data_IF_584841371085
#
_entry.id   IF_584841371085
#
_cell.length_a   1.000
_cell.length_b   1.000
_cell.length_c   1.000
_cell.angle_alpha   90.00
_cell.angle_beta   90.00
_cell.angle_gamma   90.00
#
_symmetry.space_group_name_H-M   'P 1'
#
loop_
_entity.id
_entity.type
_entity.pdbx_description
1 polymer ?
#
# COMPACT_ATOMS: atom_id res chain seq x y z
N UNK A 1 13.29 -44.00 14.44
CA UNK A 1 11.78 -42.95 14.10
C UNK A 1 10.99 -43.94 13.33
N UNK A 2 10.26 -44.23 13.73
CA UNK A 2 8.87 -45.51 13.31
C UNK A 2 8.00 -44.51 12.00
N UNK A 3 7.87 -45.63 11.24
CA UNK A 3 6.81 -44.98 10.08
C UNK A 3 5.48 -44.25 10.54
N UNK A 4 5.13 -44.56 11.27
CA UNK A 4 3.83 -44.55 11.93
C UNK A 4 3.99 -42.47 12.32
N UNK A 5 5.14 -42.41 13.14
CA UNK A 5 5.64 -41.28 13.73
C UNK A 5 5.96 -40.07 12.62
N UNK A 6 6.55 -40.37 11.36
CA UNK A 6 7.23 -39.96 10.21
C UNK A 6 5.87 -39.52 9.54
N UNK A 7 4.60 -40.48 9.89
CA UNK A 7 3.33 -39.76 9.34
C UNK A 7 2.57 -38.86 10.01
N UNK A 8 2.84 -38.99 11.38
CA UNK A 8 2.12 -38.21 12.01
C UNK A 8 2.74 -36.87 12.00
N UNK A 9 4.45 -36.82 12.13
CA UNK A 9 4.92 -35.44 11.74
C UNK A 9 4.59 -34.74 10.69
N UNK A 10 4.26 -35.46 9.16
CA UNK A 10 3.86 -35.04 7.76
C UNK A 10 2.74 -34.58 8.14
N UNK A 11 1.60 -34.95 8.42
CA UNK A 11 0.19 -34.60 8.31
C UNK A 11 0.27 -33.38 9.47
N UNK A 12 0.95 -33.50 10.61
CA UNK A 12 0.68 -32.00 11.55
C UNK A 12 1.60 -30.81 10.93
N UNK A 13 2.40 -31.14 9.86
CA UNK A 13 3.40 -29.90 9.03
C UNK A 13 2.04 -29.60 8.03
N UNK A 14 1.42 -30.36 7.27
CA UNK A 14 0.59 -30.21 6.21
C UNK A 14 -0.59 -29.13 6.96
N UNK A 15 -1.38 -29.70 8.20
CA UNK A 15 -2.28 -28.88 8.94
C UNK A 15 -1.86 -27.38 8.89
N UNK A 16 -0.43 -27.42 9.75
CA UNK A 16 -0.30 -25.58 10.50
C UNK A 16 0.12 -25.37 8.80
N UNK A 17 0.42 -25.59 7.93
CA UNK A 17 0.84 -24.71 7.07
C UNK A 17 -0.86 -24.16 6.33
N UNK A 18 -1.87 -25.03 6.01
CA UNK A 18 -3.35 -24.61 5.46
C UNK A 18 -3.60 -24.08 6.78
N UNK A 19 -3.47 -23.85 7.83
CA UNK A 19 -3.87 -22.80 8.58
C UNK A 19 -2.83 -21.74 8.64
N UNK A 20 -1.73 -21.60 7.73
CA UNK A 20 -1.18 -20.43 7.71
C UNK A 20 -1.79 -19.60 6.72
N UNK A 21 -1.76 -20.24 5.25
CA UNK A 21 -2.29 -20.03 4.46
C UNK A 21 -3.26 -19.33 4.17
N UNK A 22 -4.61 -19.98 4.95
CA UNK A 22 -5.87 -19.51 5.35
C UNK A 22 -6.07 -18.27 5.79
N UNK A 23 -4.75 -17.65 6.82
CA UNK A 23 -4.72 -16.89 7.24
C UNK A 23 -4.13 -15.18 6.41
N UNK A 24 -4.03 -15.53 5.15
CA UNK A 24 -3.78 -14.62 4.32
C UNK A 24 -4.42 -14.25 3.12
N UNK A 25 -4.96 -12.88 3.28
CA UNK A 25 -5.42 -12.77 1.57
C UNK A 25 -4.90 -11.72 0.78
N UNK A 26 -4.50 -12.25 -0.44
CA UNK A 26 -4.25 -11.07 -1.13
C UNK A 26 -5.18 -10.17 -2.05
N UNK A 27 -5.28 -9.10 -1.89
CA UNK A 27 -6.10 -8.25 -2.87
C UNK A 27 -5.09 -6.78 -3.56
N UNK A 28 -6.12 -6.78 -4.86
CA UNK A 28 -5.41 -5.50 -5.24
C UNK A 28 -6.51 -4.47 -5.18
N UNK A 29 -6.41 -2.80 -4.98
CA UNK A 29 -7.59 -2.48 -4.62
C UNK A 29 -7.19 -0.76 -5.72
N UNK A 30 -8.27 -0.30 -5.96
CA UNK A 30 -7.98 0.94 -7.04
C UNK A 30 -8.80 1.81 -6.32
N UNK A 31 -8.50 3.19 -5.88
CA UNK A 31 -9.14 4.21 -5.24
C UNK A 31 -9.10 5.70 -5.74
N UNK A 32 -10.03 6.37 -5.78
CA UNK A 32 -9.99 7.75 -5.94
C UNK A 32 -10.44 8.84 -5.12
N UNK A 33 -9.68 9.59 -4.51
CA UNK A 33 -10.00 10.48 -3.28
C UNK A 33 -10.04 11.68 -3.71
N UNK A 34 -10.15 12.24 -2.36
CA UNK A 34 -9.94 14.26 -2.34
C UNK A 34 -8.66 14.03 -1.32
N UNK A 35 -7.68 14.37 -1.48
CA UNK A 35 -6.39 14.62 -0.61
C UNK A 35 -6.14 16.23 0.02
N UNK A 36 -6.56 16.52 0.61
CA UNK A 36 -5.71 17.75 1.05
C UNK A 36 -4.21 18.43 1.55
N UNK A 37 -3.94 18.82 0.54
CA UNK A 37 -1.90 19.24 0.74
C UNK A 37 -1.51 20.05 2.14
N UNK A 38 -0.87 18.76 2.31
CA UNK A 38 -0.23 19.51 3.94
C UNK A 38 1.11 19.94 4.39
N UNK A 39 1.89 19.17 3.34
CA UNK A 39 3.71 19.47 4.30
C UNK A 39 4.27 19.13 2.66
N UNK A 40 5.44 19.91 2.68
CA UNK A 40 6.72 19.84 1.69
C UNK A 40 7.62 19.73 2.39
N UNK A 41 8.24 18.31 2.13
CA UNK A 41 9.41 17.42 2.80
C UNK A 41 10.53 18.08 2.20
N UNK A 42 10.72 18.58 1.31
CA UNK A 42 11.37 19.35 0.62
C UNK A 42 11.60 20.83 0.19
N UNK A 43 11.80 21.82 1.03
CA UNK A 43 11.85 22.88 0.41
C UNK A 43 13.14 23.81 -0.24
N UNK A 44 12.98 23.22 -1.29
CA UNK A 44 14.21 23.84 -2.60
C UNK A 44 13.38 24.33 -3.28
N UNK A 45 13.62 25.49 -3.65
CA UNK A 45 13.19 26.48 -4.95
C UNK A 45 13.74 26.44 -5.90
N UNK A 46 13.29 25.34 -7.01
CA UNK A 46 14.14 24.55 -8.43
C UNK A 46 13.92 25.40 -9.23
N UNK A 47 13.46 27.13 -9.36
CA UNK A 47 13.99 28.26 -10.26
C UNK A 47 12.78 29.13 -10.47
N UNK A 48 12.53 29.63 -11.10
CA UNK A 48 11.47 31.19 -11.43
C UNK A 48 10.33 30.64 -11.45
N UNK A 49 9.87 29.32 -12.05
CA UNK A 49 8.83 28.71 -12.23
C UNK A 49 8.24 27.74 -11.71
N UNK A 50 8.71 27.50 -9.96
CA UNK A 50 8.34 26.97 -9.05
C UNK A 50 6.85 27.58 -8.41
N UNK A 51 5.89 27.04 -8.14
CA UNK A 51 4.92 26.72 -7.80
C UNK A 51 4.54 26.51 -6.15
N UNK A 52 6.10 26.40 -5.78
CA UNK A 52 6.37 25.66 -4.63
C UNK A 52 5.55 25.81 -3.35
N UNK A 53 4.46 26.91 -3.14
CA UNK A 53 3.90 27.65 -2.02
C UNK A 53 2.79 27.95 -2.50
N UNK A 54 2.04 27.64 -3.82
CA UNK A 54 1.09 27.73 -3.89
C UNK A 54 -0.32 26.67 -2.86
N UNK A 55 0.37 25.84 -3.32
CA UNK A 55 -1.02 24.64 -2.80
C UNK A 55 -1.14 24.70 -1.19
N UNK A 56 -0.16 25.69 -0.37
CA UNK A 56 -0.78 24.93 0.78
C UNK A 56 -1.79 24.85 1.68
N UNK A 57 -3.18 25.49 0.84
CA UNK A 57 -4.47 25.37 1.08
C UNK A 57 -4.83 24.67 0.09
N UNK A 58 -4.75 23.91 -1.09
CA UNK A 58 -5.22 23.64 -2.30
C UNK A 58 -5.51 22.08 -1.41
N UNK A 59 -6.67 21.66 -2.46
CA UNK A 59 -7.49 20.55 -2.56
C UNK A 59 -6.86 19.98 -3.84
N UNK A 60 -6.49 18.59 -3.65
CA UNK A 60 -6.18 17.83 -4.38
C UNK A 60 -6.95 16.32 -4.91
N UNK A 61 -6.96 15.76 -5.89
CA UNK A 61 -7.47 14.61 -6.36
C UNK A 61 -6.11 13.55 -7.12
N UNK A 62 -6.78 12.52 -6.14
CA UNK A 62 -6.16 11.35 -6.18
C UNK A 62 -6.72 9.69 -7.09
N UNK A 63 -5.63 8.91 -7.78
CA UNK A 63 -6.26 7.90 -7.83
C UNK A 63 -4.61 7.02 -8.22
N UNK A 64 -5.05 6.13 -7.42
CA UNK A 64 -4.43 4.95 -6.91
C UNK A 64 -4.80 3.45 -6.66
N UNK A 65 -3.74 2.47 -7.28
CA UNK A 65 -3.40 1.51 -7.47
C UNK A 65 -2.33 0.70 -6.27
N UNK A 66 -3.31 0.00 -5.37
CA UNK A 66 -2.44 -0.84 -4.32
C UNK A 66 -2.96 -2.18 -4.61
N UNK A 67 -1.45 -3.01 -4.46
CA UNK A 67 -1.17 -4.24 -4.55
C UNK A 67 -0.83 -4.34 -2.81
N UNK A 68 -1.78 -5.83 -2.27
CA UNK A 68 -1.55 -5.82 -0.92
C UNK A 68 -1.75 -7.35 -0.53
N UNK A 69 -1.34 -7.92 0.56
CA UNK A 69 -1.81 -8.57 1.45
C UNK A 69 -2.03 -8.24 2.70
N UNK A 70 -3.14 -9.03 3.05
CA UNK A 70 -4.21 -8.62 4.35
C UNK A 70 -4.25 -9.97 5.21
N UNK A 71 -3.86 -9.82 6.24
CA UNK A 71 -3.80 -10.67 7.45
C UNK A 71 -4.98 -10.91 8.72
N UNK A 72 -5.92 -11.99 8.84
CA UNK A 72 -6.79 -11.58 9.27
C UNK A 72 -7.76 -10.50 9.52
N UNK A 73 -7.98 -10.02 8.51
CA UNK A 73 -8.39 -8.74 8.61
C UNK A 73 -7.78 -7.23 9.39
N UNK A 74 -6.96 -7.66 10.14
CA UNK A 74 -6.22 -7.06 11.32
C UNK A 74 -4.77 -6.21 11.13
N UNK A 75 -4.30 -7.08 9.85
CA UNK A 75 -2.73 -6.60 9.60
C UNK A 75 -3.32 -5.88 7.97
N UNK A 76 -2.54 -4.82 7.41
CA UNK A 76 -2.57 -4.69 5.99
C UNK A 76 -1.30 -4.11 5.48
N UNK A 77 -0.46 -4.80 5.00
CA UNK A 77 0.64 -4.27 3.96
C UNK A 77 0.04 -4.67 2.56
N UNK A 78 0.72 -3.58 1.96
CA UNK A 78 0.54 -2.71 0.62
C UNK A 78 1.88 -2.10 0.09
N UNK A 79 1.69 -2.44 -1.12
CA UNK A 79 2.65 -1.49 -2.10
C UNK A 79 1.61 -0.77 -3.14
N UNK A 80 2.05 0.19 -3.16
CA UNK A 80 0.59 1.29 -4.21
C UNK A 80 1.51 2.26 -4.95
N UNK A 81 0.95 2.90 -5.56
CA UNK A 81 1.46 3.64 -7.08
C UNK A 81 0.06 4.62 -7.22
N UNK A 82 0.00 6.15 -6.61
CA UNK A 82 -0.86 7.29 -7.32
C UNK A 82 -0.30 7.84 -8.39
N UNK A 83 -1.41 8.42 -8.56
CA UNK A 83 -1.26 9.92 -9.83
C UNK A 83 -2.33 10.74 -9.05
N UNK A 84 -1.45 11.86 -8.98
CA UNK A 84 -1.94 13.02 -7.79
C UNK A 84 -1.91 14.42 -8.63
N UNK A 85 -3.03 14.57 -8.27
CA UNK A 85 -3.59 16.18 -9.06
C UNK A 85 -3.62 17.24 -8.20
N UNK A 86 -2.73 18.32 -7.68
CA UNK A 86 -3.58 19.46 -7.01
C UNK A 86 -3.35 20.57 -8.28
N UNK A 87 -4.91 20.92 -8.11
CA UNK A 87 -5.06 22.51 -8.62
C UNK A 87 -4.34 22.78 -10.18
N UNK A 88 -4.25 21.39 -10.89
CA UNK A 88 -3.81 21.52 -12.08
C UNK A 88 -2.27 20.95 -12.36
N UNK A 89 -1.56 20.74 -10.75
CA UNK A 89 0.14 20.51 -10.97
C UNK A 89 -0.40 18.79 -10.76
N UNK A 90 0.72 17.92 -11.56
CA UNK A 90 0.53 16.23 -12.10
C UNK A 90 1.47 16.02 -10.85
N UNK A 91 1.42 14.49 -10.45
CA UNK A 91 2.40 14.04 -9.39
C UNK A 91 2.39 12.71 -9.16
N UNK A 92 3.15 12.24 -9.10
CA UNK A 92 3.49 10.38 -8.60
C UNK A 92 4.04 10.47 -7.35
N UNK A 93 3.04 9.36 -6.70
CA UNK A 93 3.35 8.90 -5.78
C UNK A 93 3.77 7.70 -5.54
N UNK A 94 4.56 7.23 -4.82
CA UNK A 94 4.75 5.23 -4.44
C UNK A 94 4.77 5.50 -2.86
N UNK A 95 3.74 4.66 -2.30
CA UNK A 95 4.29 4.48 -0.77
C UNK A 95 3.36 2.70 -0.85
#
# INVERSE_FOLDING_TARGET
>A
MNIKGLLTAALISILMINQAYSQFNYSMKVESGFLKYQFNTVQVDPGPNWRGYYLHEGTGIDFNIVNSINFKNKLFAGIGIAYLNFEGINGLSAF
#
